data_IF_633016142594
#
_entry.id   IF_633016142594
#
_cell.length_a   1.000
_cell.length_b   1.000
_cell.length_c   1.000
_cell.angle_alpha   90.00
_cell.angle_beta   90.00
_cell.angle_gamma   90.00
#
_symmetry.space_group_name_H-M   'P 1'
#
loop_
_entity.id
_entity.type
_entity.pdbx_description
1 polymer ?
#
# COMPACT_ATOMS: atom_id res chain seq x y z
N UNK A 1 -29.86 -19.32 -19.67
CA UNK A 1 -28.49 -20.15 -19.51
C UNK A 1 -28.06 -20.60 -18.01
N UNK A 2 -27.94 -21.73 -17.54
CA UNK A 2 -27.74 -22.11 -16.84
C UNK A 2 -26.40 -21.96 -16.14
N UNK A 3 -25.88 -21.68 -14.99
CA UNK A 3 -24.52 -21.51 -14.78
C UNK A 3 -24.18 -23.10 -14.06
N UNK A 4 -23.33 -23.20 -15.11
CA UNK A 4 -22.87 -25.05 -14.79
C UNK A 4 -21.59 -24.77 -14.09
N UNK A 5 -21.26 -26.16 -13.24
CA UNK A 5 -20.06 -26.20 -12.68
C UNK A 5 -18.83 -25.91 -13.45
N UNK A 6 -18.39 -25.80 -14.89
CA UNK A 6 -17.31 -25.48 -15.70
C UNK A 6 -17.21 -24.17 -16.13
N UNK A 7 -18.31 -22.89 -15.63
CA UNK A 7 -17.93 -21.66 -15.56
C UNK A 7 -16.44 -21.33 -15.02
N UNK A 8 -15.63 -20.01 -15.52
CA UNK A 8 -14.52 -20.09 -14.99
C UNK A 8 -14.56 -18.75 -14.41
N UNK A 9 -14.20 -18.66 -13.52
CA UNK A 9 -13.98 -17.52 -12.29
C UNK A 9 -13.85 -16.16 -13.13
N UNK A 10 -13.18 -16.27 -14.13
CA UNK A 10 -13.38 -14.80 -15.08
C UNK A 10 -14.52 -14.92 -15.59
N UNK A 11 -15.51 -15.61 -16.22
CA UNK A 11 -16.93 -15.41 -16.29
C UNK A 11 -17.79 -15.58 -15.15
N UNK A 12 -17.64 -15.94 -14.17
CA UNK A 12 -18.21 -15.43 -12.73
C UNK A 12 -18.41 -14.04 -12.77
N UNK A 13 -16.89 -13.24 -12.88
CA UNK A 13 -16.41 -11.91 -12.96
C UNK A 13 -17.17 -11.00 -13.59
N UNK A 14 -17.12 -11.43 -14.98
CA UNK A 14 -18.18 -10.69 -16.04
C UNK A 14 -19.53 -10.55 -15.96
N UNK A 15 -20.19 -11.58 -15.39
CA UNK A 15 -21.70 -11.61 -15.26
C UNK A 15 -22.23 -10.88 -14.09
N UNK A 16 -20.91 -11.02 -12.51
CA UNK A 16 -20.72 -10.06 -11.14
C UNK A 16 -20.83 -8.67 -11.85
N UNK A 17 -20.07 -7.97 -12.98
CA UNK A 17 -19.80 -6.57 -13.29
C UNK A 17 -20.96 -6.53 -13.82
N UNK A 18 -21.55 -6.99 -14.97
CA UNK A 18 -22.97 -6.49 -15.36
C UNK A 18 -23.65 -6.57 -14.37
N UNK A 19 -24.45 -5.47 -14.08
CA UNK A 19 -25.59 -5.18 -13.03
C UNK A 19 -27.01 -5.61 -13.63
N UNK A 20 -27.50 -5.55 -14.67
CA UNK A 20 -28.68 -6.10 -15.31
C UNK A 20 -28.13 -7.78 -16.33
N UNK A 21 -27.28 -8.49 -15.72
CA UNK A 21 -27.54 -9.48 -16.05
C UNK A 21 -28.24 -10.51 -14.84
N UNK A 22 -29.45 -11.11 -15.53
CA UNK A 22 -30.20 -11.69 -14.50
C UNK A 22 -29.77 -12.64 -13.87
N UNK A 23 -27.90 -13.41 -14.28
CA UNK A 23 -27.57 -14.26 -13.35
C UNK A 23 -26.76 -13.58 -12.45
N UNK A 24 -26.47 -12.29 -12.30
CA UNK A 24 -25.22 -11.59 -11.60
C UNK A 24 -25.70 -12.09 -10.39
N UNK A 25 -26.55 -12.33 -9.65
CA UNK A 25 -26.80 -12.69 -8.04
C UNK A 25 -26.48 -14.51 -8.23
N UNK A 26 -26.53 -15.35 -8.83
CA UNK A 26 -26.59 -16.73 -9.13
C UNK A 26 -25.04 -17.06 -9.12
N UNK A 27 -24.70 -15.94 -9.62
CA UNK A 27 -22.41 -15.85 -10.11
C UNK A 27 -21.97 -15.47 -8.95
N UNK A 28 -22.79 -14.38 -7.94
CA UNK A 28 -21.89 -14.28 -7.22
C UNK A 28 -21.85 -15.56 -6.26
N UNK A 29 -23.01 -15.43 -6.00
CA UNK A 29 -22.90 -17.07 -4.55
C UNK A 29 -22.29 -17.99 -5.14
N UNK A 30 -22.19 -18.88 -6.35
CA UNK A 30 -21.18 -19.52 -6.82
C UNK A 30 -19.37 -18.90 -6.98
N UNK A 31 -19.39 -17.96 -7.14
CA UNK A 31 -17.99 -17.12 -6.97
C UNK A 31 -17.85 -16.83 -5.84
N UNK A 32 -18.41 -17.14 -4.36
CA UNK A 32 -18.23 -16.78 -3.32
C UNK A 32 -18.33 -18.09 -2.32
N UNK A 33 -18.86 -18.62 -2.69
CA UNK A 33 -18.63 -20.00 -2.53
C UNK A 33 -17.32 -21.38 -2.42
N UNK A 34 -16.64 -20.89 -3.90
CA UNK A 34 -15.29 -20.83 -4.51
C UNK A 34 -14.22 -20.29 -3.92
N UNK A 35 -14.37 -18.83 -2.94
CA UNK A 35 -13.34 -17.81 -2.51
C UNK A 35 -13.45 -17.63 -1.33
N UNK A 36 -14.52 -18.05 -0.44
CA UNK A 36 -15.04 -17.88 0.98
C UNK A 36 -13.92 -17.98 1.52
N UNK A 37 -13.65 -19.59 2.07
CA UNK A 37 -11.94 -19.95 2.94
C UNK A 37 -11.37 -19.39 2.68
N UNK A 38 -10.02 -18.93 1.12
CA UNK A 38 -9.57 -18.08 0.87
C UNK A 38 -9.51 -16.51 1.20
N UNK A 39 -10.53 -16.19 1.10
CA UNK A 39 -11.00 -14.22 1.60
C UNK A 39 -10.48 -15.02 3.56
N UNK A 40 -11.25 -15.24 3.60
CA UNK A 40 -11.25 -15.66 5.11
C UNK A 40 -10.03 -16.21 6.16
N UNK A 41 -8.92 -16.59 5.54
CA UNK A 41 -7.87 -17.26 6.01
C UNK A 41 -7.00 -16.27 5.36
N UNK A 42 -7.21 -15.55 4.70
CA UNK A 42 -6.10 -14.35 3.98
C UNK A 42 -6.38 -13.46 5.18
N UNK A 43 -7.99 -12.86 5.54
CA UNK A 43 -8.27 -11.98 5.98
C UNK A 43 -7.87 -11.97 7.81
N UNK A 44 -7.44 -13.37 8.13
CA UNK A 44 -7.66 -14.13 9.56
C UNK A 44 -5.74 -13.86 9.59
N UNK A 45 -5.14 -13.89 8.73
CA UNK A 45 -3.39 -13.53 8.04
C UNK A 45 -3.66 -12.24 8.60
N UNK A 46 -4.42 -11.05 8.18
CA UNK A 46 -4.00 -10.06 8.64
C UNK A 46 -4.38 -9.29 10.17
N UNK A 47 -5.48 -9.69 10.65
CA UNK A 47 -6.07 -9.50 11.70
C UNK A 47 -5.25 -10.53 12.92
N UNK A 48 -4.44 -11.43 12.36
CA UNK A 48 -3.71 -12.02 13.69
C UNK A 48 -2.90 -11.62 15.34
N UNK A 49 -2.89 -10.14 14.67
CA UNK A 49 -2.37 -9.75 16.22
C UNK A 49 -3.16 -8.86 16.79
N UNK A 50 -4.75 -9.06 16.73
CA UNK A 50 -5.89 -8.04 16.75
C UNK A 50 -6.24 -8.61 18.02
N UNK A 51 -6.71 -8.58 19.40
CA UNK A 51 -7.57 -9.26 20.45
C UNK A 51 -8.18 -10.24 20.08
N UNK A 52 -9.62 -9.71 19.18
CA UNK A 52 -9.96 -10.39 18.47
C UNK A 52 -10.32 -10.82 17.08
N UNK A 53 -9.28 -11.53 16.72
CA UNK A 53 -8.56 -11.77 15.23
C UNK A 53 -9.68 -12.75 14.24
N UNK A 54 -10.85 -13.20 15.02
CA UNK A 54 -11.46 -13.90 14.66
C UNK A 54 -12.91 -13.38 13.76
N UNK A 55 -13.52 -12.57 14.86
CA UNK A 55 -14.82 -11.50 14.37
C UNK A 55 -14.61 -10.44 13.39
N UNK A 56 -12.96 -10.45 13.75
CA UNK A 56 -12.57 -9.03 12.83
C UNK A 56 -12.25 -9.40 11.30
N UNK A 57 -11.43 -10.71 11.47
CA UNK A 57 -11.39 -11.27 9.88
C UNK A 57 -12.72 -11.92 9.79
N UNK A 58 -14.16 -12.09 9.97
CA UNK A 58 -15.37 -12.39 9.34
C UNK A 58 -15.66 -10.67 8.84
N UNK A 59 -15.66 -9.81 9.56
CA UNK A 59 -16.33 -8.69 9.40
C UNK A 59 -15.05 -8.06 8.32
N UNK A 60 -14.40 -8.25 7.82
CA UNK A 60 -13.08 -7.70 7.10
C UNK A 60 -13.77 -8.94 5.70
N UNK A 61 -13.74 -10.19 5.87
CA UNK A 61 -14.26 -10.61 4.48
C UNK A 61 -15.81 -10.84 3.82
N UNK A 62 -16.40 -9.98 4.59
CA UNK A 62 -17.75 -9.39 4.49
C UNK A 62 -17.62 -8.20 3.55
N UNK A 63 -16.65 -7.27 4.01
CA UNK A 63 -16.42 -5.79 3.14
C UNK A 63 -15.61 -6.19 2.33
N UNK A 64 -15.19 -7.25 2.00
CA UNK A 64 -14.25 -7.50 0.61
C UNK A 64 -14.99 -8.24 -0.48
N UNK A 65 -16.28 -9.24 0.00
CA UNK A 65 -17.25 -9.78 -0.56
C UNK A 65 -18.48 -8.37 -1.71
N UNK A 66 -18.40 -7.31 0.01
CA UNK A 66 -19.11 -6.00 -0.86
C UNK A 66 -18.45 -5.24 -1.67
N UNK A 67 -17.24 -5.16 -1.08
CA UNK A 67 -16.28 -4.60 -2.67
C UNK A 67 -16.29 -5.24 -3.81
N UNK A 68 -15.92 -6.53 -3.83
CA UNK A 68 -16.12 -7.50 -5.19
C UNK A 68 -17.37 -7.63 -6.08
N UNK A 69 -18.64 -7.53 -5.46
CA UNK A 69 -19.35 -7.07 -6.11
C UNK A 69 -19.87 -5.77 -6.99
N UNK A 70 -19.42 -4.92 -6.34
CA UNK A 70 -19.05 -3.57 -6.66
C UNK A 70 -18.08 -2.96 -7.65
N UNK A 71 -16.96 -3.76 -7.76
CA UNK A 71 -15.61 -3.63 -8.70
C UNK A 71 -15.47 -4.51 -9.57
N UNK A 72 -16.40 -5.53 -9.20
CA UNK A 72 -15.31 -6.60 -10.13
C UNK A 72 -15.40 -6.21 -11.43
N UNK A 73 -16.32 -5.54 -12.46
CA UNK A 73 -16.13 -5.00 -13.13
C UNK A 73 -14.68 -4.22 -13.50
N UNK A 74 -14.10 -4.07 -12.58
CA UNK A 74 -12.48 -3.39 -13.08
C UNK A 74 -11.57 -4.21 -12.89
N UNK A 75 -11.61 -5.66 -12.66
CA UNK A 75 -11.07 -6.70 -12.78
C UNK A 75 -10.55 -6.89 -14.65
N UNK A 76 -9.27 -6.89 -14.50
CA UNK A 76 -8.68 -6.95 -16.12
C UNK A 76 -8.58 -8.71 -16.46
N UNK A 77 -9.24 -9.60 -17.07
CA UNK A 77 -8.74 -10.52 -18.07
C UNK A 77 -7.16 -10.56 -18.30
N UNK A 78 -6.38 -11.69 -17.75
CA UNK A 78 -4.75 -12.10 -18.26
C UNK A 78 -5.54 -12.79 -19.13
N UNK A 79 -5.24 -12.29 -21.02
CA UNK A 79 -5.60 -13.39 -21.78
C UNK A 79 -4.35 -14.61 -22.29
N UNK A 80 -3.18 -14.53 -21.50
CA UNK A 80 -2.30 -15.36 -21.68
C UNK A 80 -2.39 -16.53 -20.84
N UNK A 81 -3.02 -16.09 -19.89
CA UNK A 81 -3.30 -17.53 -19.01
C UNK A 81 -4.10 -18.63 -19.02
N UNK A 82 -3.44 -19.59 -18.40
CA UNK A 82 -4.49 -20.99 -18.72
C UNK A 82 -5.67 -21.49 -17.88
N UNK A 83 -6.39 -21.90 -17.95
CA UNK A 83 -7.94 -22.16 -17.53
C UNK A 83 -7.43 -22.66 -16.11
N UNK A 84 -6.28 -23.59 -15.89
CA UNK A 84 -5.71 -23.55 -14.57
C UNK A 84 -5.65 -22.72 -13.49
N UNK A 85 -5.07 -22.08 -14.04
CA UNK A 85 -4.29 -20.62 -13.82
C UNK A 85 -4.99 -19.35 -13.55
N UNK A 86 -6.12 -19.24 -14.29
CA UNK A 86 -7.36 -18.51 -14.06
C UNK A 86 -7.55 -18.28 -12.29
N UNK A 87 -7.93 -19.62 -11.72
CA UNK A 87 -7.57 -19.05 -10.05
C UNK A 87 -6.72 -18.43 -9.47
N UNK A 88 -5.59 -18.95 -9.58
CA UNK A 88 -4.29 -18.06 -9.15
C UNK A 88 -4.25 -16.77 -9.50
N UNK A 89 -4.85 -16.22 -10.43
CA UNK A 89 -4.66 -15.11 -11.15
C UNK A 89 -5.85 -14.30 -10.39
N UNK A 90 -7.22 -14.56 -10.02
CA UNK A 90 -8.22 -13.98 -9.70
C UNK A 90 -7.42 -14.32 -8.02
N UNK A 91 -7.43 -15.10 -6.98
CA UNK A 91 -6.69 -15.06 -6.14
C UNK A 91 -6.12 -14.18 -5.67
N UNK A 92 -5.28 -13.82 -6.69
CA UNK A 92 -3.93 -12.55 -6.70
C UNK A 92 -5.00 -11.30 -6.49
N UNK A 93 -6.08 -11.08 -7.57
CA UNK A 93 -6.47 -9.65 -7.52
C UNK A 93 -7.40 -9.51 -5.99
N UNK A 94 -8.00 -11.02 -5.48
CA UNK A 94 -8.89 -11.13 -4.15
C UNK A 94 -8.00 -10.35 -3.62
N UNK A 95 -6.41 -11.18 -3.34
CA UNK A 95 -5.45 -10.89 -2.18
C UNK A 95 -5.13 -8.99 -1.82
N UNK A 96 -5.19 -8.24 -3.17
CA UNK A 96 -5.03 -6.85 -3.22
C UNK A 96 -5.91 -6.16 -2.37
N UNK A 97 -7.57 -6.74 -3.03
CA UNK A 97 -8.92 -6.21 -2.50
C UNK A 97 -8.58 -6.40 -0.69
N UNK A 98 -8.06 -7.39 -0.72
CA UNK A 98 -8.42 -7.54 0.88
C UNK A 98 -7.90 -6.85 2.05
N UNK A 99 -6.00 -6.95 1.27
CA UNK A 99 -4.95 -5.92 1.51
C UNK A 99 -5.63 -4.52 1.55
N UNK A 100 -5.89 -4.29 1.05
CA UNK A 100 -6.24 -2.78 0.57
C UNK A 100 -7.96 -2.36 1.52
N UNK A 101 -8.46 -3.22 1.78
CA UNK A 101 -9.91 -2.94 2.59
C UNK A 101 -9.07 -3.30 4.08
N UNK A 102 -8.04 -4.16 4.41
CA UNK A 102 -7.49 -4.09 6.01
C UNK A 102 -7.35 -2.76 6.05
N UNK A 103 -6.16 -1.99 5.39
CA UNK A 103 -5.46 -0.82 5.55
C UNK A 103 -6.72 0.07 5.49
N UNK A 104 -7.50 0.20 4.62
CA UNK A 104 -8.42 1.39 4.85
C UNK A 104 -9.72 1.59 6.09
N UNK A 105 -9.61 0.23 6.66
CA UNK A 105 -10.73 0.12 8.02
C UNK A 105 -9.20 0.10 9.42
N UNK A 106 -8.71 -0.18 9.25
CA UNK A 106 -7.41 -0.68 10.31
C UNK A 106 -6.58 0.16 10.04
N UNK A 107 -6.04 0.72 9.04
CA UNK A 107 -4.83 1.53 9.36
C UNK A 107 -5.02 2.72 9.38
N UNK A 108 -5.80 3.28 10.44
CA UNK A 108 -5.76 4.89 10.36
C UNK A 108 -5.21 5.89 9.96
N UNK A 109 -5.72 6.49 8.69
CA UNK A 109 -4.90 7.61 8.12
C UNK A 109 -4.91 8.36 9.00
N UNK A 110 -3.22 8.83 9.26
CA UNK A 110 -2.71 9.46 10.31
C UNK A 110 -3.40 10.76 9.64
N UNK A 111 -4.58 10.93 10.49
CA UNK A 111 -5.05 12.16 10.57
C UNK A 111 -3.96 13.25 11.22
N UNK A 112 -3.00 13.49 10.53
CA UNK A 112 -2.01 14.78 10.92
C UNK A 112 -3.17 15.41 11.39
N UNK A 113 -3.84 15.67 13.18
CA UNK A 113 -4.12 16.92 13.57
C UNK A 113 -2.77 17.98 13.45
N UNK A 114 -2.79 18.93 12.19
CA UNK A 114 -1.91 19.97 12.64
C UNK A 114 -2.05 20.41 14.10
N UNK A 115 -1.50 20.51 15.33
CA UNK A 115 -1.21 21.18 15.91
C UNK A 115 -0.29 22.10 16.16
N UNK A 116 -1.12 23.52 14.70
CA UNK A 116 0.19 24.58 15.00
C UNK A 116 0.92 25.00 15.97
N UNK A 117 1.97 24.87 16.58
CA UNK A 117 3.13 25.32 17.15
C UNK A 117 3.61 26.58 16.62
N UNK A 118 3.38 27.55 17.21
CA UNK A 118 4.15 28.78 17.20
C UNK A 118 5.23 28.54 17.67
N UNK A 119 6.34 27.63 16.85
CA UNK A 119 7.87 27.60 17.56
C UNK A 119 8.16 29.51 17.50
N UNK A 120 8.97 29.71 18.77
CA UNK A 120 10.12 30.34 19.45
C UNK A 120 11.18 30.10 19.24
N UNK A 121 12.66 30.71 18.26
CA UNK A 121 13.34 30.32 18.48
C UNK A 121 14.38 29.17 19.30
N UNK A 122 13.96 29.99 20.69
CA UNK A 122 14.54 29.50 21.76
C UNK A 122 14.24 27.51 22.28
N UNK A 123 13.16 27.19 21.77
CA UNK A 123 12.97 25.74 21.84
C UNK A 123 12.91 24.98 20.64
N UNK A 124 14.05 25.37 19.52
CA UNK A 124 14.44 24.10 18.99
C UNK A 124 15.37 22.88 19.07
N UNK A 125 16.00 23.16 20.28
CA UNK A 125 17.10 21.65 20.48
C UNK A 125 15.85 20.96 21.36
N UNK A 126 15.01 21.91 22.16
CA UNK A 126 14.61 21.04 22.94
C UNK A 126 13.61 20.03 22.14
N UNK A 127 13.07 20.75 21.31
CA UNK A 127 12.11 19.54 20.60
C UNK A 127 12.27 18.81 19.44
N UNK A 128 13.73 19.19 19.44
CA UNK A 128 14.30 17.96 18.42
C UNK A 128 14.69 16.54 18.99
N UNK A 129 14.86 16.79 20.76
CA UNK A 129 14.93 15.51 21.57
C UNK A 129 13.53 15.01 22.12
N UNK A 130 12.98 15.71 22.15
CA UNK A 130 11.56 15.50 22.30
C UNK A 130 10.80 14.43 21.17
N UNK A 131 11.50 14.99 19.57
CA UNK A 131 10.82 13.94 18.38
C UNK A 131 10.92 12.81 18.29
N UNK A 132 12.29 12.55 19.26
CA UNK A 132 13.32 11.34 19.17
C UNK A 132 12.70 10.33 20.13
N UNK A 133 12.52 11.01 21.68
CA UNK A 133 11.94 10.13 22.72
C UNK A 133 10.86 9.99 22.37
N UNK A 134 9.86 10.72 21.97
CA UNK A 134 8.19 10.05 21.33
C UNK A 134 7.64 10.01 19.88
N UNK A 135 8.82 9.24 19.19
CA UNK A 135 8.38 8.32 18.32
C UNK A 135 8.34 6.90 18.77
N UNK A 136 8.88 6.42 19.94
CA UNK A 136 8.79 5.33 20.42
C UNK A 136 7.61 4.66 20.96
N UNK A 137 6.42 5.22 20.26
CA UNK A 137 4.85 4.64 20.30
C UNK A 137 5.04 3.57 19.26
N UNK A 138 5.26 2.30 19.41
CA UNK A 138 4.92 0.95 18.59
C UNK A 138 5.39 1.23 17.20
N UNK A 139 6.29 1.47 16.87
CA UNK A 139 6.85 1.14 15.45
C UNK A 139 6.98 0.01 15.24
N UNK A 140 6.31 -1.09 14.13
CA UNK A 140 7.10 -1.97 13.60
C UNK A 140 8.63 -1.85 13.85
N UNK A 141 9.29 -2.63 14.81
CA UNK A 141 10.52 -2.88 14.60
C UNK A 141 10.81 -2.89 13.18
N UNK A 142 11.60 -2.42 12.50
CA UNK A 142 12.92 -2.50 11.25
C UNK A 142 13.19 -3.62 11.29
N UNK A 143 13.22 -4.61 10.46
CA UNK A 143 14.69 -5.49 10.41
C UNK A 143 15.44 -5.03 10.58
N UNK A 144 16.59 -5.34 11.46
CA UNK A 144 18.28 -5.08 11.65
C UNK A 144 18.61 -4.79 10.50
N UNK A 145 18.10 -4.74 9.01
CA UNK A 145 18.37 -4.88 7.97
C UNK A 145 17.76 -3.53 7.44
N UNK A 146 16.77 -3.50 7.49
CA UNK A 146 16.16 -2.46 7.16
C UNK A 146 16.47 -0.93 7.98
N UNK A 147 16.54 -1.49 9.17
CA UNK A 147 17.26 -0.06 10.18
C UNK A 147 18.63 0.15 9.43
N UNK A 148 19.61 -0.50 8.71
CA UNK A 148 20.87 -0.28 8.28
C UNK A 148 20.70 0.32 6.99
N UNK A 149 19.71 -0.24 6.28
CA UNK A 149 19.58 0.58 4.62
C UNK A 149 19.24 2.19 4.86
N UNK A 150 18.16 1.72 5.91
CA UNK A 150 17.62 3.39 6.30
C UNK A 150 18.74 4.47 6.50
N UNK A 151 19.32 3.92 7.86
CA UNK A 151 20.39 4.91 7.97
C UNK A 151 21.66 5.11 7.09
N UNK A 152 21.96 4.17 6.11
CA UNK A 152 22.75 4.30 4.98
C UNK A 152 22.22 5.17 4.16
N UNK A 153 20.88 5.45 3.69
CA UNK A 153 20.30 6.52 2.62
C UNK A 153 20.21 7.50 3.56
N UNK A 154 19.94 7.53 4.99
CA UNK A 154 19.84 9.20 5.81
C UNK A 154 21.76 10.15 5.45
N UNK A 155 22.52 9.07 6.20
CA UNK A 155 24.34 9.55 5.78
C UNK A 155 24.25 10.13 4.58
N UNK A 156 23.91 8.98 3.15
CA UNK A 156 24.08 9.69 1.98
C UNK A 156 22.86 10.74 1.15
N UNK A 157 22.00 10.92 2.12
CA UNK A 157 20.86 12.28 2.03
C UNK A 157 22.17 13.29 2.74
N UNK A 158 22.80 13.03 3.87
CA UNK A 158 23.36 14.50 4.46
C UNK A 158 24.52 14.94 3.60
N UNK A 159 24.95 13.88 2.31
CA UNK A 159 25.69 14.32 1.64
C UNK A 159 25.27 14.63 0.35
N UNK A 160 24.34 14.81 -0.04
CA UNK A 160 23.68 14.90 -1.75
C UNK A 160 23.04 16.66 -1.12
N UNK A 161 23.17 17.37 -2.20
CA UNK A 161 22.72 18.35 -2.17
C UNK A 161 21.36 18.86 -3.07
N UNK A 162 20.52 18.35 -2.19
CA UNK A 162 19.22 17.67 -2.35
C UNK A 162 18.44 19.54 -2.26
N UNK A 163 17.62 19.70 -3.12
CA UNK A 163 16.62 21.07 -3.11
C UNK A 163 15.84 21.00 -1.89
N UNK A 164 14.83 21.94 -1.24
CA UNK A 164 13.80 21.76 -0.23
C UNK A 164 12.68 21.40 -1.24
N UNK A 165 12.38 21.18 -2.13
CA UNK A 165 11.05 20.23 -2.96
C UNK A 165 11.81 19.05 -3.01
N UNK A 166 12.76 18.77 -3.58
CA UNK A 166 13.68 17.38 -3.45
C UNK A 166 13.93 16.33 -2.27
N UNK A 167 14.26 17.11 -1.08
CA UNK A 167 13.89 16.66 -0.40
C UNK A 167 12.75 16.33 0.48
N UNK A 168 11.55 17.53 0.65
CA UNK A 168 10.35 16.81 0.79
C UNK A 168 9.48 15.94 0.42
N UNK A 169 9.82 15.86 -1.30
CA UNK A 169 9.39 14.45 -1.71
C UNK A 169 9.93 13.42 -1.27
N UNK A 170 11.18 12.90 -1.38
CA UNK A 170 11.78 12.09 -0.63
C UNK A 170 11.11 11.86 1.08
N UNK A 171 10.78 12.93 1.18
CA UNK A 171 10.47 12.57 3.17
C UNK A 171 8.85 12.29 3.02
N UNK A 172 8.51 12.26 2.00
CA UNK A 172 6.87 11.90 1.79
C UNK A 172 7.00 10.40 1.38
N UNK A 173 7.80 10.12 0.63
CA UNK A 173 8.24 8.29 0.29
C UNK A 173 8.95 8.00 1.36
N UNK A 174 9.81 8.80 1.81
CA UNK A 174 10.27 8.14 3.17
C UNK A 174 9.42 7.66 4.50
N UNK A 175 8.42 8.37 4.59
CA UNK A 175 7.28 8.27 5.94
C UNK A 175 6.10 8.10 5.78
N UNK A 176 6.13 7.22 4.15
CA UNK A 176 4.90 6.11 3.82
C UNK A 176 5.57 4.61 3.93
N UNK A 177 6.77 4.48 4.70
CA UNK A 177 6.68 2.96 5.24
C UNK A 177 6.72 2.23 3.82
N UNK A 178 6.08 2.47 2.49
CA UNK A 178 6.24 1.50 1.78
C UNK A 178 7.34 1.54 1.05
N UNK A 179 8.50 0.60 1.46
CA UNK A 179 9.73 0.60 1.21
C UNK A 179 9.49 -0.95 0.69
N UNK A 180 10.26 -1.13 -0.29
CA UNK A 180 10.51 -2.82 -0.86
C UNK A 180 11.99 -2.77 -0.97
N UNK A 181 13.23 -3.68 -0.28
CA UNK A 181 14.51 -4.05 -0.59
C UNK A 181 14.65 -4.11 -2.15
N UNK A 182 13.52 -4.13 -3.12
CA UNK A 182 13.56 -4.14 -4.30
C UNK A 182 13.37 -2.48 -5.17
N UNK A 183 13.54 -1.60 -4.94
CA UNK A 183 13.69 -0.53 -4.97
C UNK A 183 12.00 0.10 -5.27
N UNK A 184 11.07 -0.32 -5.33
CA UNK A 184 9.64 0.37 -5.76
C UNK A 184 9.18 0.92 -4.45
N UNK A 185 9.02 2.37 -4.40
CA UNK A 185 9.12 3.33 -3.34
C UNK A 185 7.67 3.47 -3.81
N UNK A 186 6.43 3.44 -3.46
CA UNK A 186 5.31 3.55 -3.31
C UNK A 186 4.69 4.98 -2.53
N UNK A 187 4.04 5.86 -3.42
CA UNK A 187 3.25 6.83 -2.29
C UNK A 187 2.09 6.68 -2.61
N UNK A 188 1.39 7.21 -1.54
CA UNK A 188 -0.63 6.87 -1.37
C UNK A 188 -0.70 7.74 -2.17
N UNK A 189 -2.57 7.51 -3.03
CA UNK A 189 -2.50 9.08 -3.80
C UNK A 189 -3.04 10.54 -3.21
N UNK A 190 -3.33 10.36 -1.84
CA UNK A 190 -3.54 11.58 -0.62
C UNK A 190 -2.20 12.54 -0.96
N UNK A 191 -0.96 11.67 -0.42
CA UNK A 191 0.11 12.38 -0.09
C UNK A 191 0.85 12.57 -1.96
N UNK A 192 0.40 11.97 -2.91
CA UNK A 192 0.64 12.39 -3.79
C UNK A 192 0.36 13.32 -4.56
N UNK A 193 -1.18 13.53 -4.29
CA UNK A 193 -1.92 14.42 -4.28
C UNK A 193 -1.38 16.07 -3.94
N UNK A 194 -1.09 15.92 -2.61
CA UNK A 194 -0.30 16.80 -1.68
C UNK A 194 0.74 17.50 -1.98
N UNK A 195 1.61 16.59 -2.62
CA UNK A 195 2.62 17.09 -3.49
C UNK A 195 2.48 17.61 -4.97
N UNK A 196 1.47 17.22 -5.65
CA UNK A 196 1.08 17.89 -6.86
C UNK A 196 0.51 19.37 -6.27
N UNK A 197 -0.25 19.16 -5.83
CA UNK A 197 -0.98 20.77 -5.49
C UNK A 197 0.33 21.74 -4.70
N UNK A 198 1.03 21.12 -3.56
CA UNK A 198 2.12 22.38 -3.14
C UNK A 198 3.04 22.72 -4.26
N UNK A 199 3.42 22.07 -5.10
CA UNK A 199 4.49 22.36 -5.63
C UNK A 199 3.77 22.69 -7.23
N UNK A 200 2.56 22.76 -7.54
CA UNK A 200 2.37 22.97 -8.42
C UNK A 200 2.68 21.46 -9.87
N UNK A 201 2.99 20.52 -9.57
CA UNK A 201 3.37 19.76 -10.61
C UNK A 201 2.50 18.36 -10.98
N UNK A 202 2.74 17.93 -12.03
CA UNK A 202 1.80 17.12 -12.52
C UNK A 202 2.24 15.54 -11.69
N UNK A 203 1.75 14.66 -11.44
CA UNK A 203 2.34 13.14 -10.78
C UNK A 203 3.40 12.83 -11.33
N UNK A 204 3.50 12.63 -13.29
CA UNK A 204 4.42 11.96 -13.90
C UNK A 204 6.13 12.68 -12.94
N UNK A 205 5.58 13.99 -12.69
CA UNK A 205 6.96 14.40 -12.37
C UNK A 205 7.32 14.55 -11.14
N UNK A 206 6.88 14.53 -9.87
CA UNK A 206 7.11 14.09 -9.04
C UNK A 206 7.45 12.59 -8.67
N UNK A 207 7.16 11.59 -9.28
CA UNK A 207 7.65 10.71 -9.92
C UNK A 207 9.50 10.61 -10.36
N UNK A 208 9.29 11.40 -11.61
CA UNK A 208 10.68 11.45 -11.72
C UNK A 208 11.13 12.09 -11.02
N UNK A 209 11.32 13.26 -10.31
CA UNK A 209 12.09 13.62 -8.95
C UNK A 209 12.49 12.56 -8.04
N UNK A 210 11.60 12.15 -7.56
CA UNK A 210 12.15 10.88 -7.03
C UNK A 210 12.66 9.53 -6.95
N UNK A 211 12.50 9.49 -8.68
CA UNK A 211 13.53 8.57 -9.05
C UNK A 211 15.03 9.23 -9.39
N UNK A 212 15.05 10.60 -9.84
CA UNK A 212 16.62 11.11 -10.07
C UNK A 212 17.00 11.66 -8.64
N UNK A 213 16.46 11.59 -7.55
CA UNK A 213 16.82 11.58 -6.08
C UNK A 213 17.52 10.59 -5.93
N UNK A 214 16.30 9.21 -5.92
CA UNK A 214 16.92 7.47 -5.80
C UNK A 214 18.13 7.36 -6.27
N UNK A 215 18.57 7.61 -7.95
CA UNK A 215 19.47 7.50 -8.41
C UNK A 215 20.35 7.75 -7.67
N UNK A 216 20.19 9.29 -7.69
CA UNK A 216 21.92 9.80 -6.69
C UNK A 216 22.23 9.24 -5.07
N UNK A 217 21.13 8.56 -4.93
CA UNK A 217 20.93 8.13 -3.36
C UNK A 217 22.00 6.81 -3.69
N UNK A 218 21.58 6.45 -4.69
CA UNK A 218 22.59 5.20 -4.85
C UNK A 218 23.89 5.17 -5.65
N UNK A 219 24.15 5.92 -6.16
CA UNK A 219 25.10 6.21 -7.07
C UNK A 219 26.41 6.90 -5.18
N UNK A 220 25.76 7.71 -4.83
CA UNK A 220 26.67 8.05 -3.60
C UNK A 220 26.78 6.40 -2.55
N UNK A 221 26.09 5.99 -2.47
CA UNK A 221 26.22 4.51 -1.68
C UNK A 221 26.72 3.74 -2.36
N UNK A 222 27.02 3.86 -3.73
CA UNK A 222 27.84 2.82 -4.65
C UNK A 222 29.28 3.39 -4.49
N UNK A 223 29.51 4.56 -4.14
CA UNK A 223 30.91 5.25 -4.18
C UNK A 223 31.56 5.68 -2.67
N UNK A 224 30.48 5.26 -1.59
CA UNK A 224 30.74 5.14 -0.17
C UNK A 224 30.98 3.46 0.27
N UNK A 225 30.44 2.27 -0.47
CA UNK A 225 30.86 1.37 -0.32
C UNK A 225 32.56 0.87 -1.43
N UNK A 226 33.14 2.24 -2.04
CA UNK A 226 34.02 1.55 -3.24
C UNK A 226 35.12 2.00 -2.30
N UNK A 227 34.98 2.51 -1.40
CA UNK A 227 36.01 4.07 -0.23
C UNK A 227 36.38 3.31 0.81
N UNK A 228 35.69 2.02 1.70
CA UNK A 228 35.63 1.46 2.19
C UNK A 228 36.68 -0.04 2.03
#
# INVERSE_FOLDING_TARGET
>A
MLINTTTTDYDLLDIIADKEDPFRKEAFVIFHNRHASYIHNTSLGFCKTHDDCEAEAKDLSQEVFRKILNRSGTFQRNKSVNTEEIVKHVRKWLFTITKNTFLDLYKKPVQYEYKTVRINDENKDIIARTIHEKTSGKSKKLSKEDQILYDKIVDAMSQINLSEKQNHILKAYLESGQFDSSGKWSLPDYRMEELMEKYKLKRNSVIQIKERVVDKIQEQVKTNQQNH
#
